data_IF_257378084532
#
_entry.id   IF_257378084532
#
_cell.length_a   1.000
_cell.length_b   1.000
_cell.length_c   1.000
_cell.angle_alpha   90.00
_cell.angle_beta   90.00
_cell.angle_gamma   90.00
#
_symmetry.space_group_name_H-M   'P 1'
#
loop_
_entity.id
_entity.type
_entity.pdbx_description
1 polymer ?
#
# COMPACT_ATOMS: atom_id res chain seq x y z
N UNK A 1 17.69 -4.22 0.97
CA UNK A 1 16.48 -5.46 1.29
C UNK A 1 15.62 -5.46 0.08
N UNK A 2 15.41 -5.89 -0.82
CA UNK A 2 14.28 -6.38 -1.84
C UNK A 2 12.95 -5.60 -1.70
N UNK A 3 12.87 -3.81 -1.81
CA UNK A 3 11.45 -3.45 -2.00
C UNK A 3 10.64 -4.22 -3.14
N UNK A 4 9.77 -5.51 -2.44
CA UNK A 4 8.62 -5.88 -3.21
C UNK A 4 7.49 -4.57 -3.38
N UNK A 5 8.06 -3.90 -3.72
CA UNK A 5 7.20 -2.76 -4.42
C UNK A 5 6.83 -2.63 -5.90
N UNK A 6 5.63 -2.13 -6.07
CA UNK A 6 5.06 -1.84 -7.85
C UNK A 6 5.12 -0.93 -7.69
N UNK A 7 4.92 -0.25 -9.07
CA UNK A 7 4.59 1.28 -9.23
C UNK A 7 3.24 1.01 -10.17
N UNK A 8 2.07 1.10 -9.81
CA UNK A 8 1.06 1.31 -10.55
C UNK A 8 0.80 2.67 -10.75
N UNK A 9 0.83 2.92 -11.95
CA UNK A 9 0.51 3.94 -12.62
C UNK A 9 -0.85 4.70 -13.17
N UNK A 10 -1.61 3.58 -12.87
CA UNK A 10 -3.23 4.37 -12.67
C UNK A 10 -3.82 4.95 -12.07
N UNK A 11 -3.18 4.34 -10.42
CA UNK A 11 -3.63 5.20 -9.18
C UNK A 11 -2.04 5.98 -9.01
N UNK A 12 -0.94 5.73 -9.52
CA UNK A 12 -0.01 7.03 -9.56
C UNK A 12 0.55 6.56 -7.74
N UNK A 13 0.56 5.46 -7.23
CA UNK A 13 1.09 5.42 -5.91
C UNK A 13 1.92 4.03 -5.84
N UNK A 14 2.95 3.99 -4.89
CA UNK A 14 3.84 2.73 -4.45
C UNK A 14 2.89 1.65 -3.93
N UNK A 15 2.31 0.63 -4.88
CA UNK A 15 2.29 -0.61 -4.32
C UNK A 15 3.13 -1.96 -3.74
N UNK A 16 2.56 -2.84 -3.48
CA UNK A 16 3.39 -3.67 -2.74
C UNK A 16 3.03 -5.08 -3.30
N UNK A 17 3.95 -5.90 -3.87
CA UNK A 17 3.84 -7.58 -4.33
C UNK A 17 4.14 -8.35 -3.22
N UNK A 18 2.08 -8.71 -2.73
CA UNK A 18 2.00 -9.27 -1.68
C UNK A 18 1.09 -10.53 -2.38
N UNK A 19 0.73 -11.11 -1.51
CA UNK A 19 -0.04 -12.61 -1.76
C UNK A 19 -1.29 -11.82 -2.00
N UNK A 20 -2.11 -12.17 -2.99
CA UNK A 20 -3.48 -12.05 -3.19
C UNK A 20 -4.88 -12.01 -2.52
N UNK A 21 -4.61 -13.34 -1.31
CA UNK A 21 -5.44 -13.26 -0.56
C UNK A 21 -5.03 -12.61 0.78
N UNK A 22 -3.38 -11.97 1.00
CA UNK A 22 -3.51 -11.33 1.92
C UNK A 22 -3.68 -10.08 1.26
N UNK A 23 -3.59 -9.86 0.03
CA UNK A 23 -4.27 -7.80 -0.24
C UNK A 23 -6.27 -7.99 -0.05
N UNK A 24 -6.84 -9.02 -0.67
CA UNK A 24 -8.06 -9.23 -0.17
C UNK A 24 -8.01 -8.90 0.86
N UNK A 25 -7.41 -9.64 1.78
CA UNK A 25 -7.84 -10.47 3.32
C UNK A 25 -7.39 -8.41 3.91
N UNK A 26 -6.42 -7.58 3.64
CA UNK A 26 -6.74 -6.40 4.01
C UNK A 26 -7.43 -5.02 3.08
N UNK A 27 -8.28 -5.89 2.57
CA UNK A 27 -9.69 -4.61 1.78
C UNK A 27 -9.01 -4.33 0.69
N UNK A 28 -7.74 -4.25 0.11
CA UNK A 28 -7.38 -3.60 -0.82
C UNK A 28 -7.40 -4.32 -2.57
N UNK A 29 -6.95 -3.93 -3.32
CA UNK A 29 -7.45 -4.32 -4.76
C UNK A 29 -5.59 -4.85 -5.39
N UNK A 30 -5.74 -6.20 -6.27
CA UNK A 30 -4.69 -6.70 -6.73
C UNK A 30 -4.24 -6.23 -8.18
N UNK A 31 -3.04 -6.02 -9.02
CA UNK A 31 -3.23 -5.53 -10.17
C UNK A 31 -1.99 -7.26 -10.62
N UNK A 32 -2.31 -7.34 -11.78
CA UNK A 32 -1.33 -8.91 -11.81
C UNK A 32 -0.38 -8.04 -13.19
N UNK A 33 1.16 -7.93 -13.09
CA UNK A 33 1.93 -7.53 -14.37
C UNK A 33 3.04 -6.59 -13.76
N UNK A 34 2.91 -5.94 -12.64
CA UNK A 34 3.46 -4.79 -11.84
C UNK A 34 4.55 -5.25 -10.82
N UNK A 35 4.40 -6.38 -10.97
CA UNK A 35 5.39 -7.19 -9.48
C UNK A 35 6.53 -7.85 -10.37
N UNK A 36 7.86 -7.21 -9.98
CA UNK A 36 9.27 -7.90 -10.57
C UNK A 36 9.12 -9.55 -10.03
N UNK A 37 8.61 -10.58 -11.44
CA UNK A 37 9.12 -11.81 -11.41
C UNK A 37 7.18 -12.29 -11.41
N UNK A 38 6.60 -10.94 -11.10
CA UNK A 38 4.82 -11.60 -11.12
C UNK A 38 4.58 -13.19 -10.68
N UNK A 39 4.83 -13.60 -8.94
CA UNK A 39 4.13 -14.74 -9.18
C UNK A 39 3.07 -14.95 -9.08
N UNK A 40 2.44 -16.48 -9.38
CA UNK A 40 0.95 -16.91 -9.51
C UNK A 40 0.19 -16.50 -8.11
N UNK A 41 0.89 -16.15 -7.07
CA UNK A 41 0.49 -15.63 -6.39
C UNK A 41 0.33 -14.43 -5.43
N UNK A 42 1.28 -14.31 -5.95
CA UNK A 42 1.65 -12.49 -5.40
C UNK A 42 1.83 -11.63 -6.11
N UNK A 43 0.46 -10.76 -6.34
CA UNK A 43 0.47 -9.47 -7.24
C UNK A 43 0.39 -8.21 -6.35
N UNK A 44 0.68 -7.33 -7.60
CA UNK A 44 0.51 -5.90 -6.59
C UNK A 44 -0.35 -5.22 -6.06
N UNK A 45 -0.31 -5.47 -5.00
CA UNK A 45 -1.38 -4.92 -4.25
C UNK A 45 -1.64 -3.29 -4.15
N UNK A 46 -2.61 -2.59 -3.88
CA UNK A 46 -3.39 -0.97 -3.45
C UNK A 46 -4.09 -0.81 -3.10
N UNK A 47 -4.15 -0.42 -1.44
CA UNK A 47 -5.34 -0.48 -1.04
C UNK A 47 -6.26 0.92 -0.72
N UNK A 48 -5.95 1.70 -2.17
CA UNK A 48 -6.32 2.77 -2.52
C UNK A 48 -5.40 3.90 -1.38
N UNK A 49 -5.82 5.32 -1.87
CA UNK A 49 -5.62 6.40 -1.44
C UNK A 49 -6.41 7.03 0.29
N UNK A 50 -5.56 7.21 0.81
CA UNK A 50 -5.54 7.92 2.00
C UNK A 50 -5.07 9.64 2.20
N UNK A 51 -6.07 10.36 2.87
CA UNK A 51 -5.81 12.17 2.86
C UNK A 51 -6.41 11.88 4.05
N UNK A 52 -5.13 12.84 5.18
CA UNK A 52 -5.38 13.25 5.91
C UNK A 52 -4.37 14.64 6.49
N UNK A 53 -5.24 15.34 7.42
CA UNK A 53 -4.59 16.84 7.39
C UNK A 53 -3.79 16.59 8.96
N UNK A 54 -2.60 16.31 8.74
CA UNK A 54 -0.95 16.53 9.85
C UNK A 54 -0.76 17.79 9.73
N UNK A 55 -0.49 18.59 10.84
CA UNK A 55 0.31 19.77 11.06
C UNK A 55 -0.51 21.10 10.29
N UNK A 56 -1.66 21.25 9.54
CA UNK A 56 -2.61 22.37 8.80
C UNK A 56 -1.79 21.58 7.41
N UNK A 57 -1.48 20.88 7.53
CA UNK A 57 -0.85 20.27 5.40
C UNK A 57 -2.05 19.08 5.22
N UNK A 58 -2.50 19.24 4.07
CA UNK A 58 -3.34 17.63 3.26
C UNK A 58 -2.05 17.06 3.05
N UNK A 59 -1.70 15.79 3.73
CA UNK A 59 -0.76 14.93 3.59
C UNK A 59 -1.92 13.46 2.53
N UNK A 60 -1.17 13.72 1.68
CA UNK A 60 -2.13 12.34 0.93
C UNK A 60 -0.81 11.06 1.25
N UNK A 61 -1.19 9.95 1.01
CA UNK A 61 -0.76 8.49 1.45
C UNK A 61 -1.95 7.59 0.35
N UNK A 62 -0.71 6.33 0.63
CA UNK A 62 -1.39 5.22 -0.08
C UNK A 62 -1.23 4.10 1.08
N UNK A 63 -2.67 3.81 1.16
CA UNK A 63 -2.79 2.50 2.48
C UNK A 63 -2.07 1.52 1.83
N UNK A 64 -1.09 1.16 3.05
CA UNK A 64 -0.39 -0.09 2.00
C UNK A 64 0.01 -0.27 3.99
N UNK A 65 0.28 -1.79 3.76
CA UNK A 65 0.75 -2.36 5.42
C UNK A 65 2.17 -1.53 5.85
N UNK A 66 1.56 -1.84 7.33
CA UNK A 66 2.51 -0.77 8.46
C UNK A 66 4.11 -1.08 8.17
N UNK A 67 4.07 -2.35 7.90
CA UNK A 67 5.53 -3.02 7.42
C UNK A 67 6.17 -2.08 6.57
N UNK A 68 6.03 -1.90 5.19
CA UNK A 68 6.17 -1.63 4.36
C UNK A 68 6.20 0.17 4.11
N UNK A 69 5.49 0.39 4.82
CA UNK A 69 5.06 2.03 5.37
C UNK A 69 6.32 2.55 5.87
N UNK A 70 6.83 2.03 7.01
CA UNK A 70 8.12 1.98 7.26
C UNK A 70 9.09 1.91 6.57
N UNK A 71 9.70 1.16 5.29
CA UNK A 71 10.87 0.94 4.27
C UNK A 71 10.28 2.38 3.51
N UNK A 72 9.39 2.90 3.03
CA UNK A 72 9.33 4.17 2.44
C UNK A 72 9.53 5.01 2.75
N UNK A 73 10.19 4.58 4.51
CA UNK A 73 10.51 6.06 5.36
C UNK A 73 9.17 6.92 6.30
N UNK A 74 7.67 6.52 5.53
CA UNK A 74 6.79 7.13 6.21
C UNK A 74 6.27 6.74 7.20
N UNK A 75 5.76 7.29 7.90
CA UNK A 75 5.02 6.70 9.01
C UNK A 75 3.27 6.48 9.32
N UNK A 76 3.21 5.19 9.39
CA UNK A 76 2.25 4.60 9.42
C UNK A 76 1.39 4.85 10.23
N UNK A 77 -0.28 6.19 9.73
CA UNK A 77 -1.27 6.26 10.32
C UNK A 77 -2.52 4.70 10.71
N UNK A 78 -2.92 4.32 11.82
CA UNK A 78 -3.69 3.70 11.57
C UNK A 78 -4.94 4.49 11.80
N UNK A 79 -6.12 3.27 11.21
CA UNK A 79 -7.48 4.33 11.24
C UNK A 79 -7.77 5.46 10.11
N UNK A 80 -7.31 5.42 9.16
CA UNK A 80 -7.47 6.21 7.99
C UNK A 80 -7.62 5.34 6.57
N UNK A 81 -7.63 3.81 6.67
CA UNK A 81 -7.53 3.11 5.81
C UNK A 81 -8.46 1.87 6.15
N UNK A 82 -9.38 1.75 4.97
CA UNK A 82 -10.79 1.11 5.56
C UNK A 82 -10.14 -0.62 5.56
N UNK A 83 -9.71 -1.28 6.68
CA UNK A 83 -9.26 -2.23 6.55
C UNK A 83 -8.63 -3.33 7.59
N UNK A 84 -8.22 -3.93 8.06
CA UNK A 84 -7.92 -4.96 9.16
C UNK A 84 -6.74 -3.80 10.11
N UNK A 85 -6.10 -3.74 10.84
CA UNK A 85 -5.05 -2.89 11.79
C UNK A 85 -3.49 -2.89 10.95
N UNK A 86 -3.28 -4.06 10.18
CA UNK A 86 -1.98 -4.10 10.00
C UNK A 86 -1.90 -2.92 8.31
N UNK A 87 -3.18 -2.64 7.91
CA UNK A 87 -3.58 -2.02 6.79
C UNK A 87 -3.40 -0.55 7.52
N UNK A 88 -2.29 0.56 7.04
CA UNK A 88 -2.49 2.00 7.86
C UNK A 88 -2.05 3.00 6.75
N UNK A 89 -2.53 4.07 6.80
CA UNK A 89 -1.93 5.24 5.84
C UNK A 89 -0.87 5.22 5.79
N UNK A 90 0.01 5.19 4.53
CA UNK A 90 1.33 5.31 4.72
C UNK A 90 1.79 6.95 3.89
N UNK A 91 1.64 8.00 4.70
CA UNK A 91 2.06 9.04 3.91
C UNK A 91 3.11 9.56 3.20
N UNK A 92 3.64 9.92 2.19
CA UNK A 92 4.63 9.97 0.81
C UNK A 92 4.79 11.70 0.73
#
# INVERSE_FOLDING_TARGET
>A
MAVNSCNDPVIGLPGLCISTSSCTSGGGTYRSGYCPNDPTNVKCCTYGTCNFQENGYTVWGGCIPTANCRQFGGTPRPGHCRGPSDIQCCPQ
#
